data_IF_302499878081
#
_entry.id   IF_302499878081
#
_cell.length_a   1.000
_cell.length_b   1.000
_cell.length_c   1.000
_cell.angle_alpha   90.00
_cell.angle_beta   90.00
_cell.angle_gamma   90.00
#
_symmetry.space_group_name_H-M   'P 1'
#
loop_
_entity.id
_entity.type
_entity.pdbx_description
1 polymer ?
#
# COMPACT_ATOMS: atom_id res chain seq x y z
N UNK A 1 -36.42 32.72 -29.82
CA UNK A 1 -36.83 31.93 -28.62
C UNK A 1 -36.81 30.55 -29.34
N UNK A 2 -37.74 30.29 -30.57
CA UNK A 2 -38.11 29.23 -31.67
C UNK A 2 -36.84 28.61 -32.36
N UNK A 3 -36.20 29.59 -33.06
CA UNK A 3 -34.91 28.63 -33.98
C UNK A 3 -33.92 28.12 -32.82
N UNK A 4 -34.01 28.39 -31.22
CA UNK A 4 -32.92 27.70 -30.66
C UNK A 4 -33.61 26.30 -29.87
N UNK A 5 -35.04 26.35 -29.94
CA UNK A 5 -35.46 24.94 -29.21
C UNK A 5 -35.23 23.78 -30.24
N UNK A 6 -34.92 23.56 -31.59
CA UNK A 6 -34.30 22.76 -32.38
C UNK A 6 -32.89 22.07 -31.71
N UNK A 7 -32.13 22.94 -31.70
CA UNK A 7 -30.55 22.74 -30.72
C UNK A 7 -30.77 22.63 -29.53
N UNK A 8 -31.45 22.76 -28.80
CA UNK A 8 -32.01 22.49 -27.38
C UNK A 8 -31.90 20.98 -26.98
N UNK A 9 -33.17 20.77 -28.06
CA UNK A 9 -34.15 19.16 -28.34
C UNK A 9 -32.72 18.30 -28.59
N UNK A 10 -31.69 18.55 -29.49
CA UNK A 10 -30.68 17.94 -29.42
C UNK A 10 -29.38 17.42 -28.74
N UNK A 11 -29.53 19.02 -27.78
CA UNK A 11 -28.85 18.81 -26.93
C UNK A 11 -29.00 17.77 -25.82
N UNK A 12 -30.28 17.95 -25.96
CA UNK A 12 -31.16 17.12 -24.78
C UNK A 12 -30.79 15.61 -24.93
N UNK A 13 -31.13 15.06 -26.44
CA UNK A 13 -30.71 13.78 -26.82
C UNK A 13 -29.59 13.54 -27.08
N UNK A 14 -28.77 14.18 -27.02
CA UNK A 14 -26.94 13.98 -27.46
C UNK A 14 -26.70 13.75 -25.48
N UNK A 15 -26.96 14.71 -24.69
CA UNK A 15 -26.63 14.29 -23.01
C UNK A 15 -27.35 13.06 -22.53
N UNK A 16 -28.75 12.93 -23.05
CA UNK A 16 -29.68 11.33 -22.34
C UNK A 16 -28.60 10.59 -23.46
N UNK A 17 -28.25 10.77 -24.54
CA UNK A 17 -27.77 9.04 -24.83
C UNK A 17 -26.48 8.84 -24.41
N UNK A 18 -25.52 9.79 -24.23
CA UNK A 18 -24.51 10.16 -23.69
C UNK A 18 -24.42 9.40 -22.32
N UNK A 19 -25.21 9.63 -21.28
CA UNK A 19 -25.45 9.44 -20.15
C UNK A 19 -25.85 7.56 -20.12
N UNK A 20 -27.32 7.35 -21.54
CA UNK A 20 -27.38 6.20 -21.28
C UNK A 20 -26.03 5.11 -21.52
N UNK A 21 -24.97 5.56 -22.93
CA UNK A 21 -24.25 5.02 -23.02
C UNK A 21 -23.16 5.25 -21.65
N UNK A 22 -22.96 5.69 -20.79
CA UNK A 22 -22.17 5.97 -20.06
C UNK A 22 -22.71 4.87 -18.75
N UNK A 23 -23.72 5.00 -18.65
CA UNK A 23 -25.09 3.77 -18.17
C UNK A 23 -24.19 2.33 -18.15
N UNK A 24 -24.85 2.12 -19.70
CA UNK A 24 -24.22 1.00 -20.28
C UNK A 24 -23.13 0.19 -20.35
N UNK A 25 -22.12 1.16 -20.72
CA UNK A 25 -20.73 0.62 -20.15
C UNK A 25 -20.01 0.53 -18.56
N UNK A 26 -21.07 1.15 -18.01
CA UNK A 26 -20.80 0.63 -16.34
C UNK A 26 -21.41 -0.42 -16.03
N UNK A 27 -22.12 -1.29 -16.25
CA UNK A 27 -22.76 -2.52 -16.23
C UNK A 27 -24.22 -2.37 -15.92
N UNK A 28 -25.03 -1.51 -17.05
CA UNK A 28 -26.47 -1.26 -17.09
C UNK A 28 -26.84 -0.79 -15.98
N UNK A 29 -28.27 -0.58 -16.44
CA UNK A 29 -29.57 -0.36 -15.12
C UNK A 29 -29.16 -1.45 -13.95
N UNK A 30 -29.07 -2.98 -14.29
CA UNK A 30 -29.20 -3.29 -13.23
C UNK A 30 -27.57 -3.48 -11.96
N UNK A 31 -26.94 -2.49 -12.16
CA UNK A 31 -25.93 -2.33 -11.19
C UNK A 31 -26.06 -1.08 -10.41
N UNK A 32 -27.51 -0.18 -11.36
CA UNK A 32 -28.19 1.35 -9.87
C UNK A 32 -29.40 1.04 -9.17
N UNK A 33 -30.03 -0.69 -9.56
CA UNK A 33 -30.89 -1.13 -8.81
C UNK A 33 -30.19 -2.41 -7.84
N UNK A 34 -29.92 -1.93 -6.71
CA UNK A 34 -29.27 -2.89 -5.35
C UNK A 34 -30.64 -3.90 -5.69
N UNK A 35 -30.49 -5.21 -6.33
CA UNK A 35 -31.21 -6.85 -5.49
C UNK A 35 -30.45 -7.22 -5.03
N UNK A 36 -30.92 -7.96 -4.30
CA UNK A 36 -29.76 -8.97 -2.99
C UNK A 36 -29.56 -10.07 -4.31
N UNK A 37 -28.35 -10.43 -5.06
CA UNK A 37 -27.56 -11.55 -5.56
C UNK A 37 -27.82 -12.24 -4.62
N UNK A 38 -28.72 -13.42 -4.49
CA UNK A 38 -28.15 -14.55 -3.80
C UNK A 38 -27.85 -15.75 -4.65
N UNK A 39 -26.59 -15.61 -4.98
CA UNK A 39 -25.48 -16.07 -5.56
C UNK A 39 -25.49 -17.50 -4.52
N UNK A 40 -25.73 -18.73 -5.21
CA UNK A 40 -24.98 -20.30 -5.00
C UNK A 40 -23.59 -20.15 -4.91
N UNK A 41 -22.74 -18.76 -5.30
CA UNK A 41 -21.51 -19.02 -5.84
C UNK A 41 -20.92 -18.47 -4.03
N UNK A 42 -20.08 -19.48 -3.31
CA UNK A 42 -19.68 -19.06 -1.81
C UNK A 42 -18.82 -17.66 -2.00
N UNK A 43 -18.16 -17.57 -2.84
CA UNK A 43 -16.93 -16.59 -3.41
C UNK A 43 -17.41 -14.85 -3.24
N UNK A 44 -19.01 -15.14 -4.05
CA UNK A 44 -19.35 -13.91 -4.06
C UNK A 44 -20.29 -13.23 -2.79
N UNK A 45 -20.08 -13.81 -1.64
CA UNK A 45 -20.18 -13.19 -0.57
C UNK A 45 -19.76 -12.20 0.06
N UNK A 46 -19.81 -11.28 0.32
CA UNK A 46 -19.01 -10.12 0.76
C UNK A 46 -18.71 -10.07 3.04
N UNK A 47 -19.78 -11.13 2.91
CA UNK A 47 -20.07 -11.77 4.38
C UNK A 47 -19.31 -12.96 5.04
N UNK A 48 -18.95 -13.75 3.94
CA UNK A 48 -18.07 -15.05 4.37
C UNK A 48 -17.01 -15.14 3.65
N UNK A 49 -15.71 -15.53 4.17
CA UNK A 49 -14.97 -15.92 3.64
C UNK A 49 -14.81 -17.32 3.23
N UNK A 50 -13.97 -18.07 2.24
CA UNK A 50 -13.47 -19.14 1.68
C UNK A 50 -12.74 -20.00 2.67
N UNK A 51 -12.46 -21.22 2.94
CA UNK A 51 -11.57 -21.97 3.47
C UNK A 51 -9.88 -21.42 2.56
N UNK A 52 -10.07 -21.50 1.54
CA UNK A 52 -8.68 -21.02 0.98
C UNK A 52 -8.29 -19.44 1.12
N UNK A 53 -9.39 -18.75 0.82
CA UNK A 53 -9.43 -17.37 1.47
C UNK A 53 -8.81 -16.62 2.32
N UNK A 54 -9.53 -17.80 3.51
CA UNK A 54 -9.11 -17.52 5.03
C UNK A 54 -7.61 -18.07 5.38
N UNK A 55 -7.04 -19.01 4.78
CA UNK A 55 -5.77 -19.66 4.49
C UNK A 55 -4.81 -18.51 4.26
N UNK A 56 -5.38 -17.99 2.93
CA UNK A 56 -4.26 -17.13 2.69
C UNK A 56 -4.20 -15.48 3.44
N UNK A 57 -5.15 -15.10 3.91
CA UNK A 57 -5.01 -13.95 4.98
C UNK A 57 -4.31 -14.60 5.79
N UNK A 58 -4.06 -15.97 6.57
CA UNK A 58 -3.56 -16.63 7.26
C UNK A 58 -1.75 -16.02 7.33
N UNK A 59 -1.30 -16.66 5.92
CA UNK A 59 -0.59 -16.74 5.49
C UNK A 59 0.36 -15.27 5.16
N UNK A 60 -0.19 -14.40 5.02
CA UNK A 60 -0.16 -13.60 4.38
C UNK A 60 0.34 -12.25 5.64
N UNK A 61 -0.65 -12.48 7.33
CA UNK A 61 -0.47 -11.52 8.47
C UNK A 61 0.63 -12.73 8.63
N UNK A 62 1.63 -13.67 8.41
CA UNK A 62 3.12 -14.36 8.49
C UNK A 62 3.74 -13.56 8.36
N UNK A 63 3.48 -13.54 7.16
CA UNK A 63 4.43 -13.00 5.08
C UNK A 63 4.95 -11.30 6.45
N UNK A 64 3.36 -10.54 6.63
CA UNK A 64 4.18 -9.29 7.07
C UNK A 64 4.52 -9.20 8.55
N UNK A 65 4.48 -9.88 9.08
CA UNK A 65 4.67 -10.11 10.73
C UNK A 65 6.37 -10.53 10.48
N UNK A 66 6.64 -11.75 10.06
CA UNK A 66 8.49 -12.01 9.59
C UNK A 66 8.79 -11.13 8.88
N UNK A 67 8.59 -10.57 8.08
CA UNK A 67 9.32 -9.38 7.52
C UNK A 67 9.58 -8.06 8.04
N UNK A 68 7.94 -7.51 8.85
CA UNK A 68 8.56 -6.52 10.03
C UNK A 68 9.21 -6.36 10.73
N UNK A 69 9.50 -7.75 11.27
CA UNK A 69 10.24 -7.88 12.23
C UNK A 69 11.98 -8.28 12.19
N UNK A 70 11.90 -8.80 10.90
CA UNK A 70 12.80 -9.26 10.06
C UNK A 70 13.86 -8.06 10.09
N UNK A 71 13.41 -6.81 9.14
CA UNK A 71 13.98 -5.51 9.10
C UNK A 71 14.48 -4.83 10.15
N UNK A 72 12.98 -4.67 11.30
CA UNK A 72 13.46 -4.32 11.95
C UNK A 72 14.81 -4.94 12.48
N UNK A 73 14.78 -5.88 13.25
CA UNK A 73 15.86 -7.12 13.19
C UNK A 73 17.43 -6.69 13.02
N UNK A 74 17.25 -6.55 11.29
CA UNK A 74 18.32 -6.00 10.51
C UNK A 74 18.71 -4.73 10.54
N UNK A 75 17.97 -4.14 10.45
CA UNK A 75 18.54 -2.42 10.93
C UNK A 75 19.37 -2.22 12.44
N UNK A 76 18.52 -3.20 13.25
CA UNK A 76 19.50 -2.67 14.86
C UNK A 76 20.85 -3.38 14.73
N UNK A 77 21.10 -4.62 14.05
CA UNK A 77 21.69 -5.22 13.93
C UNK A 77 22.99 -4.67 13.04
N UNK A 78 22.84 -4.02 12.26
CA UNK A 78 23.63 -2.69 11.63
C UNK A 78 24.06 -1.76 12.47
N UNK A 79 23.24 -1.38 13.19
CA UNK A 79 23.63 0.07 13.83
C UNK A 79 23.99 -0.31 15.05
N UNK A 80 23.96 -1.37 15.82
CA UNK A 80 24.74 -1.96 16.70
C UNK A 80 26.45 -2.23 16.29
N UNK A 81 26.05 -2.80 15.51
CA UNK A 81 27.73 -3.31 14.49
C UNK A 81 28.69 -1.84 14.43
N UNK A 82 28.00 -0.86 13.90
CA UNK A 82 28.27 0.38 13.38
C UNK A 82 28.77 0.90 14.90
N UNK A 83 28.01 1.15 15.74
CA UNK A 83 28.18 1.43 16.87
C UNK A 83 29.53 1.04 17.52
N UNK A 84 29.48 -0.24 18.00
CA UNK A 84 30.57 -1.37 18.17
C UNK A 84 31.89 -0.51 17.87
N UNK A 85 32.02 -0.70 16.18
CA UNK A 85 33.16 0.11 15.44
C UNK A 85 33.61 1.16 15.51
N UNK A 86 32.68 2.28 16.04
CA UNK A 86 33.22 3.87 16.42
C UNK A 86 33.51 3.53 17.72
N UNK A 87 32.91 2.90 18.62
CA UNK A 87 33.48 3.39 19.82
C UNK A 87 35.36 2.70 20.07
N UNK A 88 35.43 1.23 19.55
CA UNK A 88 36.48 0.48 18.97
C UNK A 88 37.58 1.61 18.42
N UNK A 89 37.41 2.60 17.49
CA UNK A 89 37.97 3.36 16.67
C UNK A 89 38.24 4.83 17.31
N UNK A 90 37.44 4.98 18.11
CA UNK A 90 37.30 6.39 18.86
C UNK A 90 38.59 6.03 20.00
N UNK A 91 38.48 4.55 21.20
CA UNK A 91 39.63 4.25 21.95
C UNK A 91 41.16 4.18 21.32
N UNK A 92 41.61 3.40 19.79
CA UNK A 92 42.82 3.49 19.21
C UNK A 92 42.99 4.68 19.09
N UNK A 93 42.46 6.06 18.59
CA UNK A 93 43.25 7.13 18.30
C UNK A 93 43.23 8.12 19.51
N UNK A 94 42.46 7.71 20.46
CA UNK A 94 42.95 8.24 21.98
C UNK A 94 44.27 7.76 22.28
N UNK A 95 44.17 6.59 22.51
CA UNK A 95 45.81 6.10 22.60
C UNK A 95 47.06 6.78 21.69
N UNK A 96 46.58 6.84 20.57
CA UNK A 96 47.59 7.08 19.53
C UNK A 96 48.01 8.47 19.78
N UNK A 97 46.82 9.43 20.58
CA UNK A 97 47.00 10.53 20.71
C UNK A 97 48.21 10.65 21.72
N UNK A 98 48.11 10.22 23.30
CA UNK A 98 48.60 9.83 24.44
C UNK A 98 49.73 9.31 24.23
N UNK A 99 50.12 8.79 23.21
CA UNK A 99 51.24 8.15 23.27
C UNK A 99 52.13 9.18 22.37
N UNK A 100 51.63 10.12 21.55
CA UNK A 100 52.28 11.14 20.78
C UNK A 100 52.49 12.32 21.76
N UNK A 101 52.10 12.22 22.41
CA UNK A 101 52.59 13.65 24.00
C UNK A 101 52.95 13.07 24.02
N UNK A 102 53.48 11.86 25.50
CA UNK A 102 54.51 11.26 25.63
C UNK A 102 55.69 11.39 25.46
N UNK A 103 56.02 11.24 23.96
CA UNK A 103 56.79 10.77 23.16
C UNK A 103 57.37 12.70 22.57
N UNK A 104 56.41 13.46 23.00
CA UNK A 104 56.89 15.09 22.31
C UNK A 104 57.49 15.60 23.84
N UNK A 105 56.89 14.87 25.11
CA UNK A 105 57.20 15.55 26.38
C UNK A 105 58.80 15.34 27.07
N UNK A 106 59.55 14.02 26.51
CA UNK A 106 60.61 13.43 26.63
C UNK A 106 61.98 14.47 25.62
#
# INVERSE_FOLDING_TARGET
MRKYAFLVVILIILAGGGMLSAIQQSGGFERIIPYLQQTSNPEASPAHATVWQAEQLVFFIGFVLVNLIGIGGTIAFVMWALDRQVRVARANSGEQSASAEAEAAE
#
